data_IF_869343010977
#
_entry.id   IF_869343010977
#
_cell.length_a   1.000
_cell.length_b   1.000
_cell.length_c   1.000
_cell.angle_alpha   90.00
_cell.angle_beta   90.00
_cell.angle_gamma   90.00
#
_symmetry.space_group_name_H-M   'P 1'
#
loop_
_entity.id
_entity.type
_entity.pdbx_description
1 polymer ?
#
# COMPACT_ATOMS: atom_id res chain seq x y z
N UNK A 1 -7.07 11.40 -40.01
CA UNK A 1 -7.32 12.77 -39.32
C UNK A 1 -7.31 12.25 -37.85
N UNK A 2 -6.98 12.56 -36.61
CA UNK A 2 -6.79 12.38 -35.30
C UNK A 2 -8.13 12.96 -34.75
N UNK A 3 -8.78 12.85 -34.08
CA UNK A 3 -9.89 13.08 -32.94
C UNK A 3 -9.46 14.25 -32.18
N UNK A 4 -9.66 15.45 -32.42
CA UNK A 4 -9.55 16.94 -31.51
C UNK A 4 -9.77 16.56 -29.76
N UNK A 5 -9.03 16.65 -28.99
CA UNK A 5 -8.73 16.65 -27.68
C UNK A 5 -9.53 17.55 -26.97
N UNK A 6 -10.76 17.66 -26.10
CA UNK A 6 -11.50 18.57 -25.35
C UNK A 6 -10.68 19.66 -24.86
N UNK A 7 -10.65 20.51 -25.03
CA UNK A 7 -9.38 21.55 -24.22
C UNK A 7 -9.75 22.05 -22.86
N UNK A 8 -11.02 21.41 -22.13
CA UNK A 8 -11.31 21.62 -20.74
C UNK A 8 -10.12 21.52 -19.87
N UNK A 9 -9.38 20.92 -20.37
CA UNK A 9 -7.96 20.69 -19.64
C UNK A 9 -6.59 21.63 -19.68
N UNK A 10 -7.15 22.62 -19.93
CA UNK A 10 -6.44 23.74 -19.55
C UNK A 10 -5.44 23.67 -18.19
N UNK A 11 -4.88 22.84 -18.15
CA UNK A 11 -3.82 22.97 -17.07
C UNK A 11 -3.41 24.15 -16.80
N UNK A 12 -3.97 25.35 -15.86
CA UNK A 12 -3.34 25.86 -14.88
C UNK A 12 -2.79 25.66 -14.26
N UNK A 13 -1.04 26.07 -14.25
CA UNK A 13 0.18 25.97 -14.05
C UNK A 13 -0.10 26.52 -12.69
N UNK A 14 -0.38 25.98 -11.49
CA UNK A 14 -0.50 26.70 -10.41
C UNK A 14 1.22 26.23 -9.65
N UNK A 15 1.86 27.71 -10.19
CA UNK A 15 3.21 27.79 -10.04
C UNK A 15 3.61 27.25 -8.28
N UNK A 16 3.83 26.31 -7.73
CA UNK A 16 4.46 25.89 -6.70
C UNK A 16 5.03 26.79 -6.22
N UNK A 17 5.43 27.41 -5.45
CA UNK A 17 6.00 28.44 -4.82
C UNK A 17 6.81 27.08 -3.93
N UNK A 18 7.72 26.42 -4.08
CA UNK A 18 8.46 25.84 -3.22
C UNK A 18 9.78 26.35 -2.05
N UNK A 19 9.72 27.91 -2.64
CA UNK A 19 10.33 28.48 -1.68
C UNK A 19 10.16 29.31 0.14
N UNK A 20 9.14 28.31 0.01
CA UNK A 20 8.19 28.52 1.55
C UNK A 20 8.73 27.15 1.92
N UNK A 21 9.22 26.90 2.39
CA UNK A 21 9.98 25.80 2.70
C UNK A 21 10.89 26.33 4.24
N UNK A 22 10.08 25.93 5.53
CA UNK A 22 10.76 26.68 6.71
C UNK A 22 11.62 26.37 6.53
N UNK A 23 12.58 27.06 5.91
CA UNK A 23 14.40 27.28 6.54
C UNK A 23 14.44 27.20 7.89
N UNK A 24 15.32 26.39 8.59
CA UNK A 24 15.90 25.84 9.71
C UNK A 24 16.18 26.99 10.32
N UNK A 25 15.43 27.86 10.95
CA UNK A 25 15.44 29.18 11.64
C UNK A 25 14.93 28.55 13.59
N UNK A 26 16.25 29.02 13.81
CA UNK A 26 16.19 28.14 15.60
C UNK A 26 15.37 29.44 16.39
N UNK A 27 14.17 29.15 17.33
CA UNK A 27 14.26 30.21 18.24
C UNK A 27 12.89 30.52 17.95
N UNK A 28 11.73 30.32 18.55
CA UNK A 28 10.64 31.45 18.99
C UNK A 28 9.54 30.82 18.56
N UNK A 29 8.54 30.12 20.14
CA UNK A 29 7.89 29.97 20.69
C UNK A 29 6.61 29.17 19.80
N UNK A 30 5.71 27.83 20.42
CA UNK A 30 4.79 27.29 21.24
C UNK A 30 4.99 25.84 21.15
N UNK A 31 4.85 25.66 22.55
CA UNK A 31 4.48 24.19 23.32
C UNK A 31 3.82 23.32 22.66
N UNK A 32 3.96 22.46 21.29
CA UNK A 32 3.38 21.49 20.47
C UNK A 32 4.27 20.62 21.28
N UNK A 33 3.96 19.56 22.37
CA UNK A 33 4.98 18.39 22.96
C UNK A 33 5.07 17.34 21.45
N UNK A 34 6.17 17.58 20.45
CA UNK A 34 6.70 16.88 19.54
C UNK A 34 6.47 15.31 19.60
N UNK A 35 5.75 14.60 20.27
CA UNK A 35 5.31 13.55 20.55
C UNK A 35 7.19 12.44 19.39
N UNK A 36 7.84 12.15 20.50
CA UNK A 36 9.02 11.96 19.59
C UNK A 36 8.72 10.85 18.27
N UNK A 37 9.14 11.49 17.29
CA UNK A 37 8.74 10.22 16.27
C UNK A 37 9.20 9.30 16.41
N UNK A 38 9.17 7.51 17.23
CA UNK A 38 9.61 6.21 17.19
C UNK A 38 10.71 6.07 16.58
N UNK A 39 11.77 6.36 17.71
CA UNK A 39 13.06 6.01 17.01
C UNK A 39 13.24 4.93 15.63
N UNK A 40 13.46 5.49 14.76
CA UNK A 40 13.21 3.85 13.51
C UNK A 40 14.84 3.03 13.73
N UNK A 41 13.99 1.92 14.03
CA UNK A 41 14.94 0.75 14.56
C UNK A 41 16.11 0.54 13.32
N UNK A 42 17.62 0.11 13.84
CA UNK A 42 18.74 -0.01 13.10
C UNK A 42 18.40 -0.94 11.72
N UNK A 43 17.79 -2.21 11.88
CA UNK A 43 16.94 -2.74 11.12
C UNK A 43 16.21 -2.26 9.90
N UNK A 44 15.21 -1.24 10.17
CA UNK A 44 14.32 -0.66 8.83
C UNK A 44 15.12 0.43 8.52
N UNK A 45 16.64 0.82 9.09
CA UNK A 45 17.21 1.55 8.40
C UNK A 45 18.30 1.57 7.23
N UNK A 46 18.70 2.19 6.36
CA UNK A 46 19.35 1.77 5.33
C UNK A 46 21.07 2.10 6.20
N UNK A 47 21.64 1.04 5.64
CA UNK A 47 21.59 -0.12 4.28
C UNK A 47 20.76 -1.87 5.02
N UNK A 48 20.90 -2.27 6.25
CA UNK A 48 20.31 -2.92 7.12
C UNK A 48 19.12 -3.36 6.08
N UNK A 49 17.99 -2.74 5.88
CA UNK A 49 16.91 -2.89 5.46
C UNK A 49 16.84 -3.48 3.92
N UNK A 50 17.87 -2.53 3.12
CA UNK A 50 18.09 -3.12 1.65
C UNK A 50 18.57 -4.63 1.83
N UNK A 51 19.75 -5.07 2.64
CA UNK A 51 19.81 -6.54 2.80
C UNK A 51 19.11 -7.32 3.22
N UNK A 52 18.15 -7.32 3.87
CA UNK A 52 17.25 -8.11 4.48
C UNK A 52 16.25 -8.06 3.25
N UNK A 53 15.81 -6.94 2.38
CA UNK A 53 14.55 -7.46 1.06
C UNK A 53 15.63 -7.73 0.22
N UNK A 54 16.46 -7.48 -0.20
CA UNK A 54 17.60 -8.73 -1.30
C UNK A 54 17.31 -9.79 -1.05
N UNK A 55 17.54 -10.55 0.49
CA UNK A 55 17.07 -11.81 1.08
C UNK A 55 15.80 -12.42 1.50
N UNK A 56 14.92 -11.46 1.35
CA UNK A 56 13.40 -11.96 1.58
C UNK A 56 12.93 -11.90 -0.32
N UNK A 57 13.51 -11.25 -1.38
CA UNK A 57 12.49 -11.28 -2.55
C UNK A 57 12.63 -12.57 -3.18
N UNK A 58 13.01 -13.76 -2.72
CA UNK A 58 12.67 -15.36 -3.73
C UNK A 58 11.87 -16.18 -2.32
N UNK A 59 11.60 -15.18 -1.31
CA UNK A 59 11.26 -16.08 -0.17
C UNK A 59 9.66 -16.54 -0.80
N UNK A 60 8.66 -17.37 -1.00
CA UNK A 60 7.85 -17.82 -0.85
C UNK A 60 6.42 -17.37 0.48
N UNK A 61 5.39 -16.33 0.04
CA UNK A 61 4.85 -15.71 1.14
C UNK A 61 3.87 -16.73 1.53
N UNK A 62 3.32 -17.76 0.79
CA UNK A 62 2.38 -18.40 0.91
C UNK A 62 3.08 -19.84 2.10
N UNK A 63 4.33 -19.78 2.02
CA UNK A 63 5.05 -20.93 3.30
C UNK A 63 5.00 -20.18 4.60
N UNK A 64 4.82 -18.89 4.24
CA UNK A 64 5.44 -17.98 5.39
C UNK A 64 3.64 -17.64 6.03
N UNK A 65 3.07 -17.39 5.46
CA UNK A 65 1.78 -16.67 6.19
C UNK A 65 0.82 -18.07 5.44
N UNK A 66 0.91 -18.52 4.88
CA UNK A 66 -0.30 -19.32 4.24
C UNK A 66 -1.31 -18.84 3.71
N UNK A 67 -2.08 -19.46 2.85
CA UNK A 67 -3.62 -19.10 2.41
C UNK A 67 -4.36 -17.93 2.87
N UNK A 68 -4.23 -16.98 2.78
CA UNK A 68 -5.39 -15.49 3.48
C UNK A 68 -6.89 -16.01 3.57
N UNK A 69 -7.16 -16.45 4.53
CA UNK A 69 -8.59 -17.05 4.93
C UNK A 69 -9.33 -15.40 4.94
N UNK A 70 -10.86 -15.59 4.80
CA UNK A 70 -11.60 -15.27 4.68
C UNK A 70 -12.16 -14.14 5.45
N UNK A 71 -12.15 -12.77 5.59
CA UNK A 71 -12.84 -11.64 6.66
C UNK A 71 -13.56 -12.11 7.29
N UNK A 72 -13.87 -12.57 8.44
CA UNK A 72 -15.20 -12.31 9.17
C UNK A 72 -15.49 -10.94 9.96
N UNK A 73 -15.86 -9.95 9.70
CA UNK A 73 -15.90 -8.73 9.96
C UNK A 73 -16.71 -8.83 11.25
N UNK A 74 -17.92 -9.30 11.90
CA UNK A 74 -18.37 -10.24 12.71
C UNK A 74 -17.42 -10.21 14.00
N UNK A 75 -16.54 -11.07 13.51
CA UNK A 75 -15.70 -11.34 14.73
C UNK A 75 -14.53 -10.71 15.09
N UNK A 76 -14.22 -9.60 14.54
CA UNK A 76 -13.50 -8.39 14.98
C UNK A 76 -13.96 -7.45 15.47
N UNK A 77 -15.09 -6.94 15.24
CA UNK A 77 -15.71 -5.95 15.80
C UNK A 77 -17.10 -6.12 16.93
N UNK A 78 -16.95 -7.48 17.24
CA UNK A 78 -17.87 -8.05 17.68
C UNK A 78 -19.32 -7.57 17.86
N UNK A 79 -19.35 -6.93 16.91
CA UNK A 79 -20.96 -6.73 16.83
C UNK A 79 -21.69 -7.16 14.78
N UNK A 80 -22.93 -6.94 15.19
CA UNK A 80 -23.54 -7.23 14.17
C UNK A 80 -24.44 -6.28 13.50
N UNK A 81 -23.90 -5.89 12.35
CA UNK A 81 -24.30 -4.81 11.51
C UNK A 81 -24.91 -4.90 10.11
N UNK A 82 -26.36 -5.34 9.70
CA UNK A 82 -26.49 -5.13 8.48
C UNK A 82 -25.55 -4.74 7.34
N UNK A 83 -24.70 -3.35 7.41
CA UNK A 83 -23.73 -2.77 6.50
C UNK A 83 -22.35 -4.24 6.42
N UNK A 84 -22.19 -5.29 7.59
CA UNK A 84 -21.36 -5.75 7.21
C UNK A 84 -21.72 -7.09 6.02
N UNK A 85 -22.70 -6.89 5.77
CA UNK A 85 -23.43 -8.21 5.14
C UNK A 85 -23.66 -8.20 3.89
N UNK A 86 -23.96 -6.39 3.16
CA UNK A 86 -24.52 -5.87 2.48
C UNK A 86 -23.53 -6.04 1.36
N UNK A 87 -22.94 -6.91 0.73
CA UNK A 87 -21.85 -7.35 -0.73
C UNK A 87 -22.22 -6.34 -1.58
N UNK A 88 -21.52 -5.18 -1.59
CA UNK A 88 -21.60 -4.64 -3.16
C UNK A 88 -20.73 -5.36 -4.05
N UNK A 89 -21.02 -4.58 -5.11
CA UNK A 89 -20.30 -5.12 -6.43
C UNK A 89 -18.51 -5.33 -6.54
N UNK A 90 -18.19 -4.49 -5.53
CA UNK A 90 -16.66 -4.50 -5.44
C UNK A 90 -16.08 -5.62 -4.57
N UNK A 91 -16.62 -6.48 -3.96
CA UNK A 91 -17.38 -7.34 -2.81
C UNK A 91 -17.51 -9.33 -3.94
N UNK A 92 -17.93 -9.09 -5.02
CA UNK A 92 -17.89 -10.01 -5.83
C UNK A 92 -17.30 -10.25 -7.05
N UNK A 93 -16.00 -10.85 -6.68
CA UNK A 93 -15.27 -11.52 -7.66
C UNK A 93 -15.15 -13.26 -7.29
N UNK A 94 -16.74 -13.66 -7.83
CA UNK A 94 -17.16 -14.61 -8.11
C UNK A 94 -17.27 -14.66 -9.58
N UNK A 95 -16.31 -16.12 -10.33
CA UNK A 95 -16.48 -15.91 -11.66
C UNK A 95 -15.24 -16.31 -12.66
N UNK A 96 -14.73 -15.58 -13.96
CA UNK A 96 -13.68 -16.30 -14.72
C UNK A 96 -12.37 -15.75 -14.03
N UNK A 97 -12.85 -14.48 -12.88
CA UNK A 97 -11.88 -13.28 -12.65
C UNK A 97 -11.14 -14.11 -11.25
N UNK A 98 -10.52 -15.40 -11.45
CA UNK A 98 -10.06 -16.39 -10.00
C UNK A 98 -8.93 -16.56 -11.25
N UNK A 99 -7.80 -17.21 -10.24
CA UNK A 99 -6.66 -17.07 -10.91
C UNK A 99 -6.75 -18.37 -11.16
N UNK A 100 -6.12 -19.05 -12.08
CA UNK A 100 -6.17 -20.40 -12.64
C UNK A 100 -5.08 -21.07 -11.95
N UNK A 101 -4.77 -22.23 -11.40
CA UNK A 101 -3.70 -23.10 -11.09
C UNK A 101 -2.57 -22.96 -11.92
N UNK A 102 -2.37 -22.64 -13.42
CA UNK A 102 -1.78 -22.53 -14.35
C UNK A 102 -0.85 -21.28 -14.18
N UNK A 103 -1.53 -20.08 -13.72
CA UNK A 103 -0.80 -18.58 -13.43
C UNK A 103 -0.36 -18.62 -12.14
N UNK A 104 -0.69 -19.56 -11.16
CA UNK A 104 -0.03 -19.42 -10.20
C UNK A 104 1.29 -20.10 -10.38
N UNK A 105 1.29 -21.46 -10.89
CA UNK A 105 2.58 -21.82 -11.32
C UNK A 105 3.60 -20.83 -12.24
N UNK A 106 3.18 -20.09 -13.08
CA UNK A 106 4.04 -19.44 -13.87
C UNK A 106 4.24 -17.87 -13.45
N UNK A 107 3.67 -17.96 -11.74
CA UNK A 107 3.91 -16.59 -11.25
C UNK A 107 4.92 -17.09 -10.39
N UNK A 108 4.54 -18.12 -9.87
CA UNK A 108 6.42 -18.75 -8.58
C UNK A 108 6.87 -18.81 -9.46
N UNK A 109 7.45 -19.47 -10.58
CA UNK A 109 8.26 -19.42 -11.52
C UNK A 109 9.05 -18.28 -11.80
N UNK A 110 8.21 -17.41 -12.07
CA UNK A 110 8.96 -16.06 -12.49
C UNK A 110 9.39 -15.06 -11.65
N UNK A 111 8.80 -15.53 -10.14
CA UNK A 111 9.49 -14.83 -9.27
C UNK A 111 10.02 -15.28 -8.40
N UNK A 112 11.08 -16.59 -8.76
CA UNK A 112 11.86 -17.72 -8.53
C UNK A 112 11.64 -17.85 -7.19
N UNK A 113 10.64 -18.39 -6.47
CA UNK A 113 10.03 -18.75 -5.15
C UNK A 113 10.71 -19.98 -4.70
N UNK A 114 11.13 -20.03 -3.46
CA UNK A 114 11.80 -21.48 -3.02
C UNK A 114 11.71 -22.19 -1.82
#
# INVERSE_FOLDING_TARGET
>A
ELPEIPDEYSDDEDEYDYSSSPASGSNGGSGRNKAASPRVPKWASSPAVRAALLKQSTMNPDLVFGKIKPIMVEEIFKKRDRRYRVRTSSANWVGTDKLTTREELEYEKRMGYR
#
